data_IF_809403095206
#
_entry.id   IF_809403095206
#
_cell.length_a   1.000
_cell.length_b   1.000
_cell.length_c   1.000
_cell.angle_alpha   90.00
_cell.angle_beta   90.00
_cell.angle_gamma   90.00
#
_symmetry.space_group_name_H-M   'P 1'
#
loop_
_entity.id
_entity.type
_entity.pdbx_description
1 polymer ?
#
# COMPACT_ATOMS: atom_id res chain seq x y z
N UNK A 1 11.74 7.14 -18.68
CA UNK A 1 12.23 6.67 -17.20
C UNK A 1 11.59 7.74 -16.17
N UNK A 2 11.82 8.76 -16.01
CA UNK A 2 11.35 10.03 -14.87
C UNK A 2 10.13 9.92 -14.59
N UNK A 3 9.25 9.97 -16.31
CA UNK A 3 7.78 10.13 -15.86
C UNK A 3 7.00 8.80 -15.61
N UNK A 4 7.38 7.83 -15.94
CA UNK A 4 7.11 6.46 -15.04
C UNK A 4 7.63 6.00 -13.99
N UNK A 5 8.13 6.52 -13.05
CA UNK A 5 9.04 6.45 -11.70
C UNK A 5 7.09 7.49 -11.02
N UNK A 6 7.33 8.93 -11.67
CA UNK A 6 5.66 9.58 -10.89
C UNK A 6 4.91 9.14 -10.84
N UNK A 7 4.59 8.27 -11.89
CA UNK A 7 3.48 7.54 -12.41
C UNK A 7 3.02 6.18 -10.95
N UNK A 8 4.28 5.68 -10.83
CA UNK A 8 4.13 4.44 -9.61
C UNK A 8 3.80 5.63 -8.39
N UNK A 9 4.54 6.80 -8.07
CA UNK A 9 4.64 7.39 -7.22
C UNK A 9 3.28 8.29 -6.62
N UNK A 10 2.15 8.50 -7.65
CA UNK A 10 1.20 8.51 -7.38
C UNK A 10 0.32 7.46 -7.54
N UNK A 11 0.31 6.06 -7.68
CA UNK A 11 -0.29 4.60 -7.45
C UNK A 11 -0.07 4.36 -5.83
N UNK A 12 1.63 4.51 -5.61
CA UNK A 12 1.31 4.14 -4.29
C UNK A 12 1.06 5.55 -3.27
N UNK A 13 1.09 6.43 -3.23
CA UNK A 13 0.67 7.41 -2.56
C UNK A 13 -0.80 7.72 -2.13
N UNK A 14 -1.86 6.77 -3.11
CA UNK A 14 -3.11 6.61 -2.89
C UNK A 14 -3.45 5.93 -2.31
N UNK A 15 -2.84 4.86 -2.01
CA UNK A 15 -2.88 3.69 -0.97
C UNK A 15 -2.56 4.14 0.32
N UNK A 16 -0.68 4.56 0.18
CA UNK A 16 -0.75 4.85 1.28
C UNK A 16 -1.38 5.99 2.68
N UNK A 17 -2.07 6.99 2.04
CA UNK A 17 -2.48 7.67 2.80
C UNK A 17 -3.49 6.65 3.40
N UNK A 18 -4.88 5.96 2.92
CA UNK A 18 -5.50 5.45 3.51
C UNK A 18 -5.11 4.20 4.36
N UNK A 19 -3.75 3.96 3.83
CA UNK A 19 -3.19 2.44 4.96
C UNK A 19 -2.73 2.99 5.91
N UNK A 20 -2.25 4.27 5.91
CA UNK A 20 -2.03 4.61 7.25
C UNK A 20 -3.01 4.93 8.41
N UNK A 21 -3.74 5.72 7.50
CA UNK A 21 -5.21 6.36 8.62
C UNK A 21 -5.99 4.49 9.20
N UNK A 22 -5.69 3.83 8.22
CA UNK A 22 -7.39 2.46 8.97
C UNK A 22 -5.99 1.81 10.02
N UNK A 23 -4.48 1.57 9.82
CA UNK A 23 -3.99 1.32 10.54
C UNK A 23 -3.21 2.00 11.71
N UNK A 24 -3.58 3.05 11.50
CA UNK A 24 -3.08 4.07 13.06
C UNK A 24 -4.70 3.35 13.93
N UNK A 25 -5.75 3.54 13.10
CA UNK A 25 -6.76 3.19 13.77
C UNK A 25 -6.98 1.92 14.55
N UNK A 26 -6.61 1.23 13.49
CA UNK A 26 -6.92 -0.62 14.33
C UNK A 26 -5.85 -0.61 15.62
N UNK A 27 -4.38 0.11 15.04
CA UNK A 27 -3.51 -0.04 16.48
C UNK A 27 -4.01 0.70 17.97
N UNK A 28 -4.93 1.89 17.57
CA UNK A 28 -5.88 2.80 18.81
C UNK A 28 -6.87 2.03 19.08
N UNK A 29 -7.49 0.62 18.45
CA UNK A 29 -8.28 -0.10 19.06
C UNK A 29 -7.72 -1.29 19.58
N UNK A 30 -6.75 -1.80 19.36
CA UNK A 30 -6.19 -2.97 19.95
C UNK A 30 -5.31 -2.82 21.11
N UNK A 31 -4.12 -1.84 21.16
CA UNK A 31 -3.12 -1.57 22.20
C UNK A 31 -2.21 -1.05 21.03
N UNK A 32 -2.20 0.38 21.79
CA UNK A 32 -1.12 0.88 20.81
C UNK A 32 0.64 0.68 20.77
N UNK A 33 1.06 -0.48 20.42
CA UNK A 33 2.60 -0.53 19.90
C UNK A 33 3.18 -0.38 18.77
N UNK A 34 4.29 0.21 18.47
CA UNK A 34 4.82 0.18 16.94
C UNK A 34 4.96 -0.70 16.37
N UNK A 35 5.22 -1.85 17.26
CA UNK A 35 5.19 -3.50 16.41
C UNK A 35 3.56 -3.68 15.88
N UNK A 36 2.33 -3.61 16.62
CA UNK A 36 1.44 -3.96 16.16
C UNK A 36 0.81 -3.03 15.26
N UNK A 37 1.30 -1.52 15.28
CA UNK A 37 1.48 -0.75 14.17
C UNK A 37 1.82 -1.52 12.68
N UNK A 38 3.06 -1.83 12.55
CA UNK A 38 3.52 -2.73 11.82
C UNK A 38 3.05 -3.17 11.13
N UNK A 39 2.42 -4.65 11.72
CA UNK A 39 1.83 -5.78 11.82
C UNK A 39 0.25 -5.55 11.19
N UNK A 40 -0.28 -4.17 11.42
CA UNK A 40 -1.55 -3.60 10.87
C UNK A 40 -1.15 -2.88 9.54
N UNK A 41 -0.31 -2.29 9.46
CA UNK A 41 -0.31 -1.96 8.08
C UNK A 41 0.53 -2.63 7.04
N UNK A 42 1.14 -3.65 7.55
CA UNK A 42 0.78 -5.08 6.21
C UNK A 42 0.20 -6.05 5.86
N UNK A 43 -0.68 -5.95 6.94
CA UNK A 43 -2.70 -7.06 6.30
C UNK A 43 -3.21 -5.30 5.83
N UNK A 44 -3.23 -4.38 6.29
CA UNK A 44 -4.56 -3.26 5.47
C UNK A 44 -3.74 -3.20 4.14
N UNK A 45 -2.76 -2.61 3.76
CA UNK A 45 -2.36 -2.03 2.72
C UNK A 45 -3.04 -2.91 1.63
N UNK A 46 -2.44 -4.45 1.77
CA UNK A 46 -2.79 -5.43 0.30
C UNK A 46 -4.41 -5.43 0.48
N UNK A 47 -5.50 -5.22 1.50
CA UNK A 47 -6.77 -5.08 1.55
C UNK A 47 -7.27 -3.82 0.60
N UNK A 48 -6.70 -2.91 1.28
CA UNK A 48 -6.73 -1.42 0.61
C UNK A 48 -6.07 -1.32 -1.23
N UNK A 49 -5.56 -1.97 -1.08
CA UNK A 49 -4.74 -2.40 -2.72
C UNK A 49 -5.77 -2.69 -3.76
N UNK A 50 -6.31 -3.37 -3.23
CA UNK A 50 -7.77 -4.57 -3.48
C UNK A 50 -8.95 -3.97 -3.83
N UNK A 51 -9.28 -2.97 -2.76
CA UNK A 51 -10.59 -2.39 -2.42
C UNK A 51 -10.35 -1.36 -3.56
N UNK A 52 -9.19 -0.49 -3.28
CA UNK A 52 -8.89 0.73 -4.20
C UNK A 52 -9.13 0.73 -5.72
N UNK A 53 -8.09 -0.90 -5.88
CA UNK A 53 -7.90 -0.44 -7.55
C UNK A 53 -8.54 -1.72 -8.19
N UNK A 54 -9.28 -2.49 -7.54
CA UNK A 54 -9.94 -3.82 -8.16
C UNK A 54 -11.09 -3.83 -7.93
N UNK A 55 -11.92 -3.19 -6.84
CA UNK A 55 -13.43 -2.65 -6.70
C UNK A 55 -13.13 -1.54 -7.71
N UNK A 56 -12.80 -0.33 -6.53
CA UNK A 56 -13.70 0.54 -6.28
C UNK A 56 -13.04 1.61 -8.57
N UNK A 57 -11.55 1.65 -9.02
CA UNK A 57 -11.25 2.31 -9.44
C UNK A 57 -10.72 1.11 -10.30
N UNK A 58 -11.09 0.15 -10.71
CA UNK A 58 -10.72 -0.55 -12.08
C UNK A 58 -9.98 -0.12 -13.53
N UNK A 59 -10.59 1.07 -13.90
CA UNK A 59 -10.25 1.51 -15.21
C UNK A 59 -8.79 2.30 -14.78
N UNK A 60 -8.17 2.79 -13.78
CA UNK A 60 -6.89 2.85 -13.27
C UNK A 60 -5.91 1.91 -13.58
N UNK A 61 -6.13 0.63 -13.06
CA UNK A 61 -5.42 -0.80 -13.29
C UNK A 61 -5.27 -0.84 -14.93
N UNK A 62 -6.35 -0.63 -15.98
CA UNK A 62 -5.90 -0.56 -17.57
C UNK A 62 -5.39 0.80 -17.92
N UNK A 63 -4.83 2.20 -16.84
CA UNK A 63 -4.41 2.77 -17.34
C UNK A 63 -2.78 2.59 -16.89
N UNK A 64 -2.57 2.21 -15.78
CA UNK A 64 -1.40 1.78 -15.07
C UNK A 64 -0.79 0.54 -16.22
N UNK A 65 -1.35 -0.32 -17.10
CA UNK A 65 -0.95 -1.55 -17.56
C UNK A 65 -0.37 -1.28 -19.09
N UNK A 66 -1.37 0.50 -19.67
CA UNK A 66 -0.92 1.11 -20.72
C UNK A 66 0.77 1.56 -20.18
N UNK A 67 0.84 2.38 -19.67
CA UNK A 67 1.91 2.61 -19.22
C UNK A 67 3.33 0.99 -19.33
N UNK A 68 2.42 0.39 -19.06
CA UNK A 68 3.91 -0.71 -18.88
C UNK A 68 4.20 -1.58 -17.11
N UNK A 69 3.23 -1.00 -16.55
CA UNK A 69 3.11 -1.92 -15.40
C UNK A 69 2.68 -2.73 -15.07
N UNK A 70 3.10 -4.14 -15.05
CA UNK A 70 2.04 -5.59 -14.90
C UNK A 70 0.97 -5.54 -13.44
N UNK A 71 -0.16 -5.81 -13.15
CA UNK A 71 -0.65 -6.03 -12.08
C UNK A 71 0.07 -6.97 -11.29
N UNK A 72 1.02 -7.52 -10.84
CA UNK A 72 1.55 -8.76 -10.29
C UNK A 72 2.88 -7.66 -9.99
N UNK A 73 3.31 -6.74 -10.53
CA UNK A 73 4.45 -5.84 -10.46
C UNK A 73 4.23 -5.06 -9.71
N UNK A 74 2.88 -4.38 -9.62
CA UNK A 74 2.16 -3.25 -8.32
C UNK A 74 1.83 -4.05 -7.62
N UNK A 75 1.13 -5.35 -7.28
CA UNK A 75 0.90 -6.62 -5.99
C UNK A 75 2.61 -6.62 -5.42
N UNK A 76 3.39 -6.79 -6.31
CA UNK A 76 4.66 -7.06 -5.47
C UNK A 76 4.99 -6.12 -4.65
N UNK A 77 5.27 -4.82 -5.20
CA UNK A 77 5.41 -4.03 -4.51
C UNK A 77 4.69 -3.27 -3.27
N UNK A 78 3.75 -3.59 -3.34
CA UNK A 78 2.69 -3.21 -2.25
C UNK A 78 2.90 -4.37 -0.99
N UNK A 79 2.87 -5.84 -1.45
CA UNK A 79 3.28 -6.65 -0.37
C UNK A 79 4.95 -6.26 0.43
N UNK A 80 5.77 -5.55 -0.74
CA UNK A 80 7.19 -5.66 -0.42
C UNK A 80 7.13 -4.32 0.55
N UNK A 81 6.06 -2.90 0.15
CA UNK A 81 6.54 -2.06 1.03
C UNK A 81 5.91 -2.50 2.10
N UNK A 82 4.88 -3.07 2.65
CA UNK A 82 3.86 -3.59 3.63
C UNK A 82 5.49 -4.24 4.85
N UNK A 83 5.82 -5.02 4.12
CA UNK A 83 6.84 -5.71 4.66
C UNK A 83 8.34 -4.86 4.98
N UNK A 84 8.77 -3.84 4.24
CA UNK A 84 9.87 -2.80 4.40
C UNK A 84 9.31 -2.03 6.01
N UNK A 85 7.96 -1.77 5.75
CA UNK A 85 7.07 -0.56 7.37
C UNK A 85 7.30 -1.71 8.18
N UNK A 86 7.13 -2.81 8.24
CA UNK A 86 6.97 -3.79 9.41
C UNK A 86 8.47 -4.18 10.00
N UNK A 87 9.19 -4.49 9.15
CA UNK A 87 10.58 -4.57 9.76
C UNK A 87 10.77 -3.14 9.83
N UNK A 88 10.99 -2.01 9.72
CA UNK A 88 11.23 -0.42 9.86
C UNK A 88 10.48 -0.56 11.95
N UNK A 89 9.48 -0.80 11.27
CA UNK A 89 8.81 -0.67 13.39
C UNK A 89 9.41 -1.97 14.02
N UNK A 90 9.95 -2.87 13.67
CA UNK A 90 10.58 -3.53 14.31
C UNK A 90 11.66 -3.25 15.51
N UNK A 91 12.51 -2.48 14.80
CA UNK A 91 13.56 -1.77 15.14
C UNK A 91 13.29 -0.54 15.83
N UNK A 92 11.77 0.01 15.68
CA UNK A 92 11.59 1.36 16.59
C UNK A 92 11.25 0.66 17.67
#
# INVERSE_FOLDING_TARGET
>A
MIKSFSILWIFYKKIMFPTLGFSLLISFLSSFSIKNFGLNFLLILPVLHYFIYELRFKNEYYFYANVGFSRIFLWAGTILSGIIVKIITLFL
#
